data_IF_970826904653
#
_entry.id   IF_970826904653
#
_cell.length_a   1.000
_cell.length_b   1.000
_cell.length_c   1.000
_cell.angle_alpha   90.00
_cell.angle_beta   90.00
_cell.angle_gamma   90.00
#
_symmetry.space_group_name_H-M   'P 1'
#
loop_
_entity.id
_entity.type
_entity.pdbx_description
1 polymer ?
#
# COMPACT_ATOMS: atom_id res chain seq x y z
N UNK A 1 -14.98 -2.59 11.78
CA UNK A 1 -13.70 -1.91 11.29
C UNK A 1 -13.17 -2.28 10.50
N UNK A 2 -13.04 -2.46 8.97
CA UNK A 2 -12.16 -3.23 7.93
C UNK A 2 -10.53 -3.56 8.34
N UNK A 3 -10.13 -4.73 7.15
CA UNK A 3 -8.54 -4.10 7.30
C UNK A 3 -7.96 -3.15 6.74
N UNK A 4 -8.48 -2.63 5.61
CA UNK A 4 -7.95 -1.48 5.55
C UNK A 4 -8.14 -0.61 6.29
N UNK A 5 -8.99 -0.11 7.28
CA UNK A 5 -9.32 1.04 8.49
C UNK A 5 -8.19 0.46 8.98
N UNK A 6 -7.79 -0.74 9.56
CA UNK A 6 -6.91 -1.16 10.89
C UNK A 6 -5.64 -1.10 9.72
N UNK A 7 -4.87 -1.83 9.17
CA UNK A 7 -3.57 -0.96 8.46
C UNK A 7 -3.58 0.67 8.03
N UNK A 8 -4.25 1.32 7.71
CA UNK A 8 -4.34 2.84 7.79
C UNK A 8 -4.28 3.31 8.84
N UNK A 9 -4.86 3.24 10.32
CA UNK A 9 -4.83 3.40 11.87
C UNK A 9 -3.18 3.12 11.80
N UNK A 10 -2.72 1.86 11.20
CA UNK A 10 -1.35 0.88 12.20
C UNK A 10 -0.39 2.30 11.04
N UNK A 11 -0.53 2.56 10.37
CA UNK A 11 0.35 3.12 9.14
C UNK A 11 0.26 4.41 9.45
N UNK A 12 -0.51 4.91 9.62
CA UNK A 12 -0.38 6.47 10.48
C UNK A 12 0.19 7.11 11.78
N UNK A 13 0.81 6.07 12.33
CA UNK A 13 1.59 6.28 13.98
C UNK A 13 3.19 5.89 12.95
N UNK A 14 3.45 5.67 11.85
CA UNK A 14 4.60 5.94 11.48
C UNK A 14 4.94 7.48 11.00
N UNK A 15 6.25 7.48 11.87
CA UNK A 15 6.64 8.74 11.68
C UNK A 15 6.94 9.35 9.98
N UNK A 16 6.94 10.24 9.50
CA UNK A 16 6.82 11.25 7.83
C UNK A 16 5.42 10.63 7.52
N UNK A 17 4.62 9.82 7.93
CA UNK A 17 3.40 9.69 7.56
C UNK A 17 2.10 10.11 7.66
N UNK A 18 1.44 10.97 6.87
CA UNK A 18 0.43 11.55 7.07
C UNK A 18 -0.95 11.42 6.73
N UNK A 19 -2.01 11.42 6.70
CA UNK A 19 -3.39 10.98 6.12
C UNK A 19 -3.47 12.37 4.76
N UNK A 20 -3.56 12.34 3.83
CA UNK A 20 -3.76 13.27 2.56
C UNK A 20 -4.87 12.79 1.78
N UNK A 21 -5.52 13.72 0.89
CA UNK A 21 -6.05 13.53 -0.41
C UNK A 21 -5.57 12.69 -1.00
N UNK A 22 -6.30 11.56 -1.72
CA UNK A 22 -5.57 10.75 -2.94
C UNK A 22 -5.63 11.25 -3.47
N UNK A 23 -4.40 10.99 -4.62
CA UNK A 23 -4.58 11.78 -6.00
C UNK A 23 -5.28 11.80 -7.04
N UNK A 24 -6.56 10.39 -7.00
CA UNK A 24 -7.29 9.83 -7.76
C UNK A 24 -8.68 10.63 -7.20
N UNK A 25 -8.65 11.60 -6.26
CA UNK A 25 -10.03 11.70 -5.88
C UNK A 25 -11.08 10.77 -5.00
N UNK A 26 -10.28 9.50 -5.05
CA UNK A 26 -11.29 8.72 -4.47
C UNK A 26 -10.49 7.55 -3.64
N UNK A 27 -10.83 7.21 -2.13
CA UNK A 27 -10.55 6.26 -1.11
C UNK A 27 -9.98 7.82 -0.29
N UNK A 28 -8.88 6.42 0.55
CA UNK A 28 -8.38 7.11 1.69
C UNK A 28 -6.36 7.41 1.17
N UNK A 29 -5.76 8.11 1.56
CA UNK A 29 -4.06 8.23 1.90
C UNK A 29 -3.04 8.42 2.83
N UNK A 30 -2.35 7.59 2.57
CA UNK A 30 -1.07 7.85 3.31
C UNK A 30 0.49 8.71 2.57
N UNK A 31 0.39 10.07 3.09
CA UNK A 31 1.78 10.63 2.02
C UNK A 31 2.95 10.85 2.66
N UNK A 32 4.25 11.26 2.36
CA UNK A 32 5.47 11.28 3.04
C UNK A 32 4.96 13.18 1.88
N UNK A 33 5.96 13.95 2.69
CA UNK A 33 7.09 15.27 2.22
C UNK A 33 6.80 14.90 1.04
N UNK A 34 7.33 13.67 0.45
CA UNK A 34 7.61 13.61 -0.99
C UNK A 34 6.72 12.95 -2.17
N UNK A 35 5.00 12.68 -1.19
CA UNK A 35 3.89 12.44 -1.88
C UNK A 35 3.85 11.37 -1.36
N UNK A 36 2.74 10.75 -1.94
CA UNK A 36 1.56 9.28 -1.42
C UNK A 36 2.69 8.39 -1.64
N UNK A 37 2.16 7.47 -0.75
CA UNK A 37 3.04 6.54 -0.13
C UNK A 37 2.15 5.07 -0.21
N UNK A 38 0.64 4.82 0.13
CA UNK A 38 0.00 4.32 0.59
C UNK A 38 -1.35 4.79 -0.35
N UNK A 39 -2.40 4.03 -0.78
CA UNK A 39 -3.50 4.29 -1.27
C UNK A 39 -4.80 3.09 -0.96
N UNK A 40 -5.36 3.19 0.00
CA UNK A 40 -6.69 2.43 -0.14
C UNK A 40 -7.59 2.88 -0.91
N UNK A 41 -7.83 1.84 -2.06
CA UNK A 41 -9.20 2.61 -3.01
C UNK A 41 -10.44 1.72 -2.70
N UNK A 42 -10.07 0.99 -1.88
CA UNK A 42 -10.97 0.07 -0.91
C UNK A 42 -10.94 -0.44 0.29
N UNK A 43 -12.06 -0.96 0.82
CA UNK A 43 -11.87 -1.88 2.08
C UNK A 43 -10.57 -2.86 1.97
N UNK A 44 -10.38 -3.64 0.88
CA UNK A 44 -9.63 -4.60 0.63
C UNK A 44 -8.43 -4.41 0.08
N UNK A 45 -8.29 -3.24 -1.27
CA UNK A 45 -7.24 -3.30 -1.79
C UNK A 45 -6.53 -1.59 -1.49
N UNK A 46 -5.20 -1.69 -1.63
CA UNK A 46 -3.88 -0.75 -0.70
C UNK A 46 -2.83 -1.11 -1.98
N UNK A 47 -2.91 -0.06 -2.70
CA UNK A 47 -1.75 0.32 -3.73
C UNK A 47 -0.33 0.88 -2.53
N UNK A 48 1.02 0.29 -2.73
CA UNK A 48 2.19 0.93 -1.98
C UNK A 48 3.13 1.34 -3.34
N UNK A 49 3.26 2.61 -2.94
CA UNK A 49 4.63 3.59 -3.59
C UNK A 49 5.91 2.84 -3.41
N UNK A 50 6.27 1.51 -4.23
CA UNK A 50 8.20 1.07 -3.68
C UNK A 50 8.91 1.52 -5.03
N UNK A 51 8.41 2.03 -5.60
CA UNK A 51 9.59 2.86 -6.99
C UNK A 51 9.64 1.57 -7.79
N UNK A 52 9.61 1.50 -9.45
CA UNK A 52 9.97 0.74 -10.06
C UNK A 52 11.46 -0.31 -9.74
N UNK A 53 12.45 0.80 -9.14
CA UNK A 53 13.37 -0.01 -8.79
C UNK A 53 13.89 -1.11 -7.32
N UNK A 54 12.61 -0.72 -6.80
CA UNK A 54 12.27 -1.45 -5.42
C UNK A 54 11.95 -2.68 -6.12
N UNK A 55 10.47 -2.70 -6.65
CA UNK A 55 10.24 -3.46 -7.63
C UNK A 55 10.88 -4.39 -8.14
N UNK A 56 11.82 -4.12 -8.68
CA UNK A 56 12.55 -5.08 -9.42
C UNK A 56 13.30 -5.95 -8.71
N UNK A 57 13.98 -5.05 -7.67
CA UNK A 57 14.94 -5.63 -6.51
C UNK A 57 13.98 -6.62 -5.97
N UNK A 58 12.66 -6.57 -5.49
CA UNK A 58 11.84 -7.87 -4.49
C UNK A 58 11.26 -8.36 -5.46
N UNK A 59 10.65 -8.65 -6.98
CA UNK A 59 10.05 -9.25 -8.01
C UNK A 59 9.45 -10.76 -7.57
N UNK A 60 11.07 -11.11 -7.01
CA UNK A 60 10.92 -13.20 -7.08
C UNK A 60 10.54 -13.10 -5.06
N UNK A 61 10.24 -11.77 -4.51
CA UNK A 61 9.64 -12.13 -2.88
C UNK A 61 8.33 -11.29 -3.11
N UNK A 62 8.10 -10.80 -3.33
CA UNK A 62 6.74 -10.08 -3.61
C UNK A 62 5.59 -11.05 -4.65
N UNK A 63 6.63 -11.51 -5.42
CA UNK A 63 5.38 -12.56 -6.44
C UNK A 63 4.91 -14.15 -5.08
N UNK A 64 5.81 -14.25 -3.83
CA UNK A 64 5.34 -15.28 -3.46
C UNK A 64 4.05 -15.02 -2.55
N UNK A 65 3.46 -14.03 -2.56
CA UNK A 65 2.54 -13.73 -1.59
C UNK A 65 1.63 -13.48 -2.63
N UNK A 66 0.15 -14.47 -2.99
CA UNK A 66 -0.72 -14.42 -3.53
C UNK A 66 -1.99 -13.12 -3.51
N UNK A 67 -1.44 -11.98 -2.30
CA UNK A 67 -2.28 -10.87 -1.85
C UNK A 67 -1.39 -10.06 -2.86
N UNK A 68 -0.45 -10.34 -3.42
CA UNK A 68 0.76 -9.00 -3.92
C UNK A 68 -0.08 -9.07 -5.55
N UNK A 69 -0.03 -8.00 -6.11
CA UNK A 69 0.00 -8.31 -7.63
C UNK A 69 1.27 -6.78 -7.88
N UNK A 70 1.88 -7.19 -8.83
CA UNK A 70 2.78 -6.32 -9.51
C UNK A 70 2.56 -6.11 -10.91
N UNK A 71 1.97 -4.46 -10.92
CA UNK A 71 2.22 -4.14 -12.20
C UNK A 71 3.23 -3.66 -12.99
N UNK A 72 3.64 -4.47 -14.49
CA UNK A 72 4.80 -4.06 -14.94
C UNK A 72 4.86 -2.60 -15.80
N UNK A 73 5.98 -1.67 -15.15
CA UNK A 73 6.10 -0.39 -15.12
C UNK A 73 5.78 0.44 -14.63
N UNK A 74 5.11 0.06 -13.28
CA UNK A 74 4.43 1.07 -12.08
C UNK A 74 5.26 1.08 -11.48
N UNK A 75 5.44 1.89 -10.53
CA UNK A 75 6.16 2.31 -9.37
C UNK A 75 5.00 1.76 -8.05
N UNK A 76 3.63 0.96 -8.21
CA UNK A 76 3.13 0.68 -7.34
C UNK A 76 3.12 -0.36 -7.01
N UNK A 77 2.67 -1.39 -6.14
CA UNK A 77 2.06 -2.51 -6.23
C UNK A 77 0.87 -2.43 -5.05
N UNK A 78 0.06 -3.29 -5.69
CA UNK A 78 -1.37 -3.27 -5.11
C UNK A 78 -1.21 -4.74 -4.33
N UNK A 79 -1.53 -4.61 -2.90
CA UNK A 79 -2.13 -6.16 -1.98
C UNK A 79 -3.28 -5.85 -1.57
N UNK A 80 -3.63 -7.11 -1.89
CA UNK A 80 -5.25 -7.69 -1.18
C UNK A 80 -5.15 -7.70 0.30
N UNK A 81 -6.56 -7.40 1.19
CA UNK A 81 -6.57 -7.52 2.42
C UNK A 81 -7.71 -8.59 2.23
N UNK A 82 -6.74 -10.15 2.11
CA UNK A 82 -7.96 -11.28 2.33
C UNK A 82 -8.55 -11.44 4.21
N UNK A 83 -6.58 -11.53 4.74
CA UNK A 83 -6.98 -11.75 6.27
C UNK A 83 -6.09 -11.09 6.69
N UNK A 84 -6.06 -11.37 7.63
CA UNK A 84 -5.12 -10.24 8.74
C UNK A 84 -4.05 -10.11 8.69
N UNK A 85 -3.33 -12.08 8.35
CA UNK A 85 -1.61 -11.88 7.92
C UNK A 85 -1.51 -10.62 6.60
N UNK A 86 -2.18 -10.43 5.87
CA UNK A 86 -2.35 -9.49 4.26
C UNK A 86 -1.27 -7.94 5.22
N UNK A 87 -2.25 -7.84 6.19
CA UNK A 87 -1.58 -6.26 6.93
C UNK A 87 -0.43 -6.24 7.09
N UNK A 88 0.23 -7.37 7.65
CA UNK A 88 1.48 -7.49 7.81
C UNK A 88 2.38 -6.93 7.11
N UNK A 89 2.18 -6.93 5.73
CA UNK A 89 2.86 -7.03 4.22
C UNK A 89 2.89 -5.39 4.25
N UNK A 90 2.01 -4.69 5.63
CA UNK A 90 2.51 -3.08 5.02
C UNK A 90 3.30 -2.66 6.00
N UNK A 91 3.62 -3.74 6.59
CA UNK A 91 4.31 -3.17 8.45
C UNK A 91 5.80 -3.49 8.07
#
# INVERSE_FOLDING_TARGET
>A
MTLATRALAQLATWPDLMEAAPSCGTGQALSSAHGEIAHFHSDRDVDLKLTDRAIRRLSRDLRRFAAVRVVPGSSWVTIRLDASADVDLLL
#
